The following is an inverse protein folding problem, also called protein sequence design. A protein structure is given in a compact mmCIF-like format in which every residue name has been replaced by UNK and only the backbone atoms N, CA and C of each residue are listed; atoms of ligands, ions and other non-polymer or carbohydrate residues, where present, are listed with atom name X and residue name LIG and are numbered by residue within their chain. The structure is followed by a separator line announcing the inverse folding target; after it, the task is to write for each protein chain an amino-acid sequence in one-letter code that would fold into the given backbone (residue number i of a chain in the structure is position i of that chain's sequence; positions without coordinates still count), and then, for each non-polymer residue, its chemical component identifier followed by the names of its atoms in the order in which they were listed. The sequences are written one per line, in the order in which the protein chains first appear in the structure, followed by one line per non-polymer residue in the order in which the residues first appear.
data_IF_675692392368
#
_entry.id   IF_675692392368
#
_cell.length_a   1.000
_cell.length_b   1.000
_cell.length_c   1.000
_cell.angle_alpha   90.00
_cell.angle_beta   90.00
_cell.angle_gamma   90.00
#
_symmetry.space_group_name_H-M   'P 1'
#
loop_
_entity.id
_entity.type
_entity.pdbx_description
1 polymer ?
#
# COMPACT_ATOMS: atom_id res chain seq x y z
N UNK A 1 -15.39 -15.41 0.15
CA UNK A 1 -16.04 -14.51 0.63
C UNK A 1 -15.53 -13.18 -0.21
N UNK A 2 -15.93 -12.84 -1.11
CA UNK A 2 -15.48 -11.36 -1.87
C UNK A 2 -15.96 -10.15 -0.53
N UNK A 3 -14.99 -9.14 -0.29
CA UNK A 3 -15.16 -8.13 -0.10
C UNK A 3 -15.76 -6.99 -1.04
N UNK A 4 -16.84 -6.47 -0.79
CA UNK A 4 -17.32 -5.10 -1.66
C UNK A 4 -17.01 -3.64 -0.99
N UNK A 5 -16.24 -2.82 -1.94
CA UNK A 5 -15.98 -1.48 -2.11
C UNK A 5 -16.79 -0.72 -3.04
N UNK A 6 -16.76 0.45 -3.24
CA UNK A 6 -17.48 1.33 -4.14
C UNK A 6 -16.68 2.27 -4.51
N UNK A 7 -17.11 2.42 -5.62
CA UNK A 7 -16.72 3.48 -7.17
C UNK A 7 -17.63 4.69 -6.94
N UNK A 8 -17.48 5.52 -6.45
CA UNK A 8 -18.82 7.11 -6.48
C UNK A 8 -19.98 6.12 -5.93
N UNK A 9 -19.92 5.32 -5.11
CA UNK A 9 -21.42 4.95 -4.74
C UNK A 9 -21.84 3.60 -5.18
N UNK A 10 -21.26 3.27 -6.58
CA UNK A 10 -21.39 2.06 -7.19
C UNK A 10 -20.43 0.81 -6.58
N UNK A 11 -21.23 -0.50 -6.17
CA UNK A 11 -20.62 -1.70 -5.62
C UNK A 11 -19.85 -2.20 -6.53
N UNK A 12 -18.87 -2.44 -5.99
CA UNK A 12 -17.44 -3.24 -6.81
C UNK A 12 -17.03 -4.36 -5.96
N UNK A 13 -16.81 -5.80 -6.65
CA UNK A 13 -16.57 -6.81 -5.68
C UNK A 13 -15.08 -6.88 -5.75
N UNK A 14 -13.71 -7.28 -4.42
CA UNK A 14 -12.96 -7.54 -4.54
C UNK A 14 -12.50 -9.03 -4.02
N UNK A 15 -11.74 -9.61 -4.66
CA UNK A 15 -10.97 -10.68 -4.03
C UNK A 15 -9.99 -10.93 -2.71
N UNK A 16 -10.78 -11.68 -2.18
CA UNK A 16 -9.89 -12.34 -0.91
C UNK A 16 -10.51 -11.64 0.25
N UNK A 17 -8.95 -11.32 1.21
CA UNK A 17 -9.49 -10.71 2.16
C UNK A 17 -8.09 -9.67 2.80
N UNK A 18 -8.50 -8.70 3.49
CA UNK A 18 -7.31 -7.52 3.92
C UNK A 18 -6.40 -8.52 4.99
N UNK A 19 -5.36 -8.32 5.20
CA UNK A 19 -4.61 -9.02 6.29
C UNK A 19 -5.21 -8.73 7.97
N UNK A 20 -5.73 -9.43 8.57
CA UNK A 20 -6.18 -9.03 9.84
C UNK A 20 -5.22 -8.58 10.79
N UNK A 21 -5.64 -7.36 11.29
CA UNK A 21 -4.71 -7.10 13.26
C UNK A 21 -4.30 -8.61 13.58
N UNK A 22 -3.39 -9.01 14.38
CA UNK A 22 -3.09 -9.74 15.03
C UNK A 22 -2.66 -11.14 14.02
N UNK A 23 -3.03 -11.09 12.54
CA UNK A 23 -2.26 -12.26 11.69
C UNK A 23 -0.68 -12.18 11.00
N UNK A 24 -0.17 -12.76 10.69
CA UNK A 24 1.31 -12.48 9.61
C UNK A 24 1.09 -12.06 8.69
N UNK A 25 1.83 -10.63 7.78
CA UNK A 25 1.63 -10.27 6.35
C UNK A 25 2.26 -11.47 5.77
N UNK A 26 1.21 -11.85 4.64
CA UNK A 26 1.68 -12.42 3.45
C UNK A 26 2.88 -12.13 2.88
N UNK A 27 3.43 -13.02 2.45
CA UNK A 27 4.58 -13.12 1.77
C UNK A 27 4.55 -12.63 0.58
N UNK A 28 5.21 -11.49 -0.13
CA UNK A 28 4.86 -11.41 -1.44
C UNK A 28 6.43 -11.05 -2.44
N UNK A 29 6.31 -11.50 -3.37
CA UNK A 29 7.51 -10.73 -4.32
C UNK A 29 7.29 -9.50 -5.44
N UNK A 30 7.47 -8.23 -5.22
CA UNK A 30 7.00 -7.28 -6.02
C UNK A 30 8.68 -6.52 -6.77
N UNK A 31 8.53 -5.48 -7.53
CA UNK A 31 9.57 -5.11 -8.29
C UNK A 31 9.57 -3.67 -8.02
N UNK A 32 10.74 -3.14 -7.70
CA UNK A 32 10.82 -1.98 -7.61
C UNK A 32 11.55 -1.08 -8.64
N UNK A 33 11.71 0.22 -8.49
CA UNK A 33 12.35 1.22 -9.57
C UNK A 33 13.35 0.83 -10.51
N UNK A 34 14.32 0.12 -10.05
CA UNK A 34 15.51 -0.49 -10.94
C UNK A 34 15.16 -1.88 -11.03
N UNK A 35 13.76 -2.38 -11.57
CA UNK A 35 13.36 -3.84 -12.17
C UNK A 35 14.31 -4.81 -10.85
N UNK A 36 14.24 -4.46 -10.07
CA UNK A 36 14.73 -5.90 -8.80
C UNK A 36 13.65 -6.28 -8.30
N UNK A 37 14.03 -7.81 -7.81
CA UNK A 37 12.71 -8.23 -7.11
C UNK A 37 12.71 -8.12 -5.90
N UNK A 38 12.05 -7.84 -5.24
CA UNK A 38 11.78 -7.26 -4.03
C UNK A 38 10.64 -8.08 -2.94
N UNK A 39 11.17 -8.40 -1.70
CA UNK A 39 10.52 -9.38 -0.97
C UNK A 39 10.50 -9.18 0.54
N UNK A 40 9.21 -9.60 0.93
CA UNK A 40 8.94 -9.51 2.68
C UNK A 40 10.70 -9.10 3.02
N UNK A 41 11.29 -9.98 2.90
CA UNK A 41 12.67 -10.26 3.71
C UNK A 41 13.13 -9.04 3.84
N UNK A 42 13.40 -8.11 2.27
CA UNK A 42 14.14 -7.36 1.72
C UNK A 42 13.52 -6.33 3.34
N UNK A 43 12.51 -5.82 4.28
CA UNK A 43 12.31 -5.32 4.81
C UNK A 43 12.14 -5.60 6.40
N UNK A 44 13.09 -6.71 6.65
CA UNK A 44 13.16 -7.64 7.92
C UNK A 44 13.16 -6.57 9.03
N UNK A 45 13.41 -6.71 10.36
CA UNK A 45 13.14 -5.76 11.12
C UNK A 45 13.02 -4.53 11.20
N UNK A 46 12.18 -4.14 10.11
CA UNK A 46 11.63 -2.88 9.78
C UNK A 46 9.98 -2.73 10.31
N UNK A 47 8.97 -1.68 10.87
CA UNK A 47 8.45 -1.36 10.79
C UNK A 47 7.37 -1.25 9.58
N UNK A 48 6.25 -1.49 8.83
CA UNK A 48 6.17 -1.27 7.80
C UNK A 48 4.76 -0.86 7.48
N UNK A 49 4.74 0.37 6.83
CA UNK A 49 3.13 1.04 6.26
C UNK A 49 3.05 0.71 5.09
N UNK A 50 2.28 -0.28 4.52
CA UNK A 50 1.65 -0.77 2.74
C UNK A 50 0.64 -0.11 2.80
N UNK A 51 0.98 0.91 1.55
CA UNK A 51 -0.30 1.54 0.89
C UNK A 51 -0.61 1.68 -0.05
N UNK A 52 -1.79 0.28 -0.76
CA UNK A 52 -2.01 -0.28 -1.73
C UNK A 52 -3.01 0.71 -2.44
N UNK A 53 -2.37 1.03 -3.98
CA UNK A 53 -3.46 2.91 -4.77
C UNK A 53 -4.04 1.67 -5.61
N UNK A 54 -5.01 2.48 -6.34
CA UNK A 54 -5.46 1.82 -8.19
C UNK A 54 -3.77 2.22 -8.98
N UNK A 55 -3.50 3.49 -8.93
CA UNK A 55 -2.74 4.14 -9.94
C UNK A 55 -1.95 5.17 -9.44
N UNK A 56 -0.72 5.05 -9.38
CA UNK A 56 -0.29 6.52 -8.69
C UNK A 56 -0.74 7.75 -9.80
N UNK A 57 -1.00 7.77 -10.95
CA UNK A 57 -1.69 8.57 -12.04
C UNK A 57 -2.52 9.22 -12.00
N UNK A 58 -3.11 8.71 -10.29
CA UNK A 58 -4.74 9.86 -9.73
C UNK A 58 -4.04 9.71 -8.67
N UNK A 59 -5.32 11.38 -8.98
CA UNK A 59 -5.02 12.47 -8.05
C UNK A 59 -5.24 12.08 -6.74
N UNK A 60 -5.84 11.36 -6.52
CA UNK A 60 -6.22 10.97 -4.59
C UNK A 60 -5.04 10.61 -4.20
N UNK A 61 -4.55 9.09 -4.72
CA UNK A 61 -3.09 8.08 -5.04
C UNK A 61 -2.00 9.05 -4.71
N UNK A 62 -2.00 10.14 -5.93
CA UNK A 62 -0.51 10.71 -6.14
C UNK A 62 -0.49 11.89 -4.29
N UNK A 63 -1.81 12.39 -4.06
CA UNK A 63 -1.88 13.07 -2.81
C UNK A 63 -1.44 12.48 -1.69
N UNK A 64 -1.89 11.36 -1.30
CA UNK A 64 -1.92 10.09 0.04
C UNK A 64 -0.64 10.01 -0.47
N UNK A 65 -0.31 9.63 -1.45
CA UNK A 65 1.42 9.52 -1.27
C UNK A 65 2.07 10.24 -0.77
N UNK A 66 2.11 11.50 -1.54
CA UNK A 66 2.51 12.87 -0.65
C UNK A 66 2.27 13.01 0.50
N UNK A 67 0.98 13.05 1.66
CA UNK A 67 0.68 13.34 2.17
C UNK A 67 1.29 12.25 3.78
N UNK A 68 1.51 10.79 3.25
CA UNK A 68 2.15 10.24 4.08
C UNK A 68 3.24 10.23 4.09
N UNK A 69 4.62 10.71 2.52
CA UNK A 69 6.23 11.17 2.74
C UNK A 69 5.94 12.21 4.00
N UNK A 70 5.33 13.33 4.13
CA UNK A 70 5.24 14.61 4.35
C UNK A 70 4.88 14.18 5.99
N UNK A 71 3.96 13.10 6.61
CA UNK A 71 3.62 12.43 8.01
C UNK A 71 4.66 11.57 8.74
N UNK A 72 5.84 11.09 7.57
CA UNK A 72 6.91 10.38 7.51
C UNK A 72 8.02 11.27 7.89
N UNK A 73 8.37 12.34 7.32
CA UNK A 73 9.15 13.45 7.80
C UNK A 73 8.82 13.82 9.19
N UNK A 74 8.31 13.58 10.13
CA UNK A 74 7.86 13.91 11.31
C UNK A 74 8.23 12.61 12.73
N UNK A 75 8.86 11.70 11.68
CA UNK A 75 9.10 9.96 12.44
C UNK A 75 10.14 10.19 12.45
N UNK A 76 10.83 9.35 13.51
CA UNK A 76 12.59 8.27 13.55
C UNK A 76 12.35 7.25 12.25
N UNK A 77 13.34 7.33 10.89
CA UNK A 77 12.91 6.62 9.93
C UNK A 77 13.68 5.36 10.07
N UNK A 78 14.53 5.30 10.38
CA UNK A 78 15.71 4.01 10.39
C UNK A 78 15.35 2.64 10.12
N UNK A 79 14.06 2.85 11.38
CA UNK A 79 12.92 1.35 11.33
C UNK A 79 11.76 1.26 10.56
N UNK A 80 11.34 2.13 9.97
CA UNK A 80 10.24 2.32 9.59
C UNK A 80 10.56 2.20 7.92
N UNK A 81 9.93 1.49 6.92
CA UNK A 81 9.75 0.98 5.71
C UNK A 81 8.16 1.45 5.50
N UNK A 82 7.99 2.41 4.26
CA UNK A 82 7.04 2.85 4.10
C UNK A 82 6.84 2.40 2.29
N UNK A 83 5.63 1.61 1.94
CA UNK A 83 5.72 0.89 0.72
C UNK A 83 4.44 1.17 -0.13
N UNK A 84 4.84 2.06 -1.01
CA UNK A 84 3.46 2.23 -2.07
C UNK A 84 3.61 1.54 -3.40
N UNK A 85 2.18 0.64 -3.62
CA UNK A 85 2.44 -0.70 -4.36
C UNK A 85 1.17 0.07 -4.62
N UNK A 86 1.08 1.00 -5.87
CA UNK A 86 -0.24 0.74 -7.00
C UNK A 86 -0.10 -0.37 -8.35
N UNK A 87 -0.99 -0.05 -9.13
CA UNK A 87 -1.31 -1.27 -9.97
C UNK A 87 -0.19 -0.84 -11.50
N UNK A 88 0.62 0.50 -11.31
CA UNK A 88 1.58 1.02 -12.32
C UNK A 88 2.84 -0.08 -12.94
N UNK A 89 3.22 -0.12 -13.90
CA UNK A 89 4.59 -0.51 -13.85
C UNK A 89 5.88 0.43 -13.33
N UNK A 90 6.62 0.07 -13.02
CA UNK A 90 8.04 0.38 -12.27
C UNK A 90 8.55 1.66 -12.88
N UNK A 91 8.31 1.93 -14.18
CA UNK A 91 8.96 3.17 -15.19
C UNK A 91 7.93 4.14 -14.22
N UNK A 92 6.13 4.33 -14.14
CA UNK A 92 5.78 4.79 -13.88
C UNK A 92 6.15 5.11 -12.25
N UNK A 93 6.17 4.74 -11.73
CA UNK A 93 6.90 4.80 -10.18
C UNK A 93 8.38 5.72 -10.17
N UNK A 94 8.61 5.11 -10.88
CA UNK A 94 9.69 5.85 -10.86
C UNK A 94 9.60 7.67 -11.44
N UNK A 95 8.89 7.86 -12.62
CA UNK A 95 8.56 9.17 -13.16
C UNK A 95 8.14 9.97 -12.19
N UNK A 96 7.10 9.22 -11.44
CA UNK A 96 6.14 9.83 -10.30
C UNK A 96 7.30 10.27 -9.11
N UNK A 97 8.05 9.38 -8.63
CA UNK A 97 8.89 10.03 -7.90
C UNK A 97 9.65 11.38 -7.88
N UNK A 98 10.34 11.14 -9.44
CA UNK A 98 11.30 11.55 -10.03
C UNK A 98 10.24 13.40 -10.35
N UNK A 99 9.51 13.51 -10.33
CA UNK A 99 8.58 14.82 -10.53
C UNK A 99 7.78 14.96 -9.29
N UNK A 100 7.80 14.48 -8.24
CA UNK A 100 7.69 15.14 -7.05
C UNK A 100 8.66 16.09 -6.37
N UNK A 101 8.26 16.70 -5.45
CA UNK A 101 9.16 17.39 -4.87
C UNK A 101 9.98 16.85 -4.08
N UNK A 102 11.16 16.67 -3.69
CA UNK A 102 12.18 15.77 -2.93
C UNK A 102 12.32 14.28 -3.23
N UNK A 103 11.96 14.32 -4.38
CA UNK A 103 11.76 12.79 -4.98
C UNK A 103 11.56 11.71 -3.56
N UNK A 104 10.20 12.24 -2.85
CA UNK A 104 9.61 11.13 -2.35
C UNK A 104 10.36 10.13 -1.00
N UNK A 105 11.58 10.74 -0.63
CA UNK A 105 12.55 9.90 0.27
C UNK A 105 12.29 8.73 1.38
N UNK A 106 10.94 8.97 1.74
CA UNK A 106 10.58 7.92 2.66
C UNK A 106 9.65 7.05 2.23
N UNK A 107 9.39 6.72 0.76
CA UNK A 107 8.71 6.03 0.22
C UNK A 107 9.28 5.26 -0.72
N UNK A 108 9.33 3.78 -0.68
CA UNK A 108 10.04 2.72 -1.69
C UNK A 108 8.28 2.57 -2.73
N UNK A 109 8.27 2.84 -4.02
CA UNK A 109 7.79 1.99 -4.95
C UNK A 109 7.96 0.89 -4.81
N UNK A 110 6.70 0.08 -5.16
CA UNK A 110 6.69 -1.58 -5.69
C UNK A 110 5.94 -1.34 -6.32
N UNK A 111 6.16 -2.49 -7.44
CA UNK A 111 5.15 -3.11 -9.04
C UNK A 111 4.39 -4.20 -8.87
N UNK A 112 3.84 -4.39 -8.86
CA UNK A 112 3.22 -6.37 -9.17
C UNK A 112 2.89 -6.41 -10.71
N UNK A 113 4.22 -5.97 -11.08
CA UNK A 113 3.84 -5.98 -12.75
C UNK A 113 4.29 -7.57 -13.24
N UNK A 114 4.69 -8.27 -12.46
CA UNK A 114 5.40 -9.70 -12.85
C UNK A 114 4.45 -10.81 -12.08
N UNK A 115 3.03 -10.61 -11.38
CA UNK A 115 2.14 -11.54 -11.23
C UNK A 115 1.47 -10.53 -10.11
N UNK A 116 -0.36 -11.00 -10.26
CA UNK A 116 -1.53 -10.52 -9.71
C UNK A 116 -1.59 -11.36 -8.35
N UNK A 117 -0.84 -12.23 -8.16
CA UNK A 117 -0.83 -13.00 -6.74
C UNK A 117 -0.81 -11.95 -5.19
N UNK A 118 -0.16 -11.05 -5.30
CA UNK A 118 0.18 -9.88 -4.20
C UNK A 118 -1.48 -9.24 -3.95
N UNK A 119 -1.99 -8.96 -4.82
CA UNK A 119 -3.48 -8.54 -4.72
C UNK A 119 -4.73 -9.12 -4.40
N UNK A 120 -4.30 -10.58 -4.69
CA UNK A 120 -5.14 -11.80 -4.45
C UNK A 120 -4.53 -11.53 -2.73
N UNK A 121 -3.56 -12.42 -2.42
CA UNK A 121 -3.38 -12.28 -0.84
C UNK A 121 -3.52 -10.98 -0.08
N UNK A 122 -3.73 -10.24 -0.70
CA UNK A 122 -3.90 -8.88 0.41
C UNK A 122 -4.88 -8.47 0.48
N UNK A 123 -6.07 -9.21 -0.92
CA UNK A 123 -7.43 -8.77 -0.55
C UNK A 123 -7.98 -7.70 -0.69
N UNK A 124 -7.29 -7.52 -2.24
CA UNK A 124 -7.38 -5.66 -2.74
C UNK A 124 -7.79 -5.89 -4.12
N UNK A 125 -7.34 -6.97 -5.09
CA UNK A 125 -7.64 -6.90 -6.50
C UNK A 125 -9.39 -6.79 -6.58
N UNK A 126 -9.56 -5.75 -7.73
CA UNK A 126 -11.18 -5.56 -7.95
C UNK A 126 -11.29 -6.20 -9.29
N UNK A 127 -12.32 -7.30 -9.01
CA UNK A 127 -12.88 -8.33 -9.76
C UNK A 127 -14.14 -7.72 -11.06
N UNK A 128 -14.77 -6.52 -10.22
CA UNK A 128 -15.78 -6.17 -11.65
C UNK A 128 -15.74 -4.65 -11.52
N UNK A 129 -16.67 -4.21 -12.71
CA UNK A 129 -16.78 -2.93 -12.58
C UNK A 129 -15.61 -2.17 -13.30
N UNK A 130 -15.56 -1.38 -14.17
CA UNK A 130 -15.01 -0.87 -14.95
C UNK A 130 -12.99 -0.60 -14.48
N UNK A 131 -12.57 -1.02 -13.10
CA UNK A 131 -11.50 -0.91 -12.65
C UNK A 131 -10.84 -2.32 -12.42
N UNK A 132 -11.76 -3.31 -12.84
CA UNK A 132 -11.41 -4.88 -12.66
C UNK A 132 -9.99 -4.93 -13.16
N UNK A 133 -9.15 -5.96 -12.25
CA UNK A 133 -7.81 -6.40 -12.91
C UNK A 133 -6.86 -4.91 -12.26
N UNK A 134 -7.00 -3.98 -11.39
CA UNK A 134 -6.27 -2.82 -11.09
C UNK A 134 -6.67 -3.22 -9.04
N UNK A 135 -6.27 -2.52 -8.38
CA UNK A 135 -5.91 -3.13 -6.59
C UNK A 135 -7.07 -1.70 -6.15
N UNK A 136 -7.52 -2.36 -4.94
CA UNK A 136 -8.72 -1.47 -4.21
C UNK A 136 -7.58 -0.34 -3.66
N UNK A 137 -8.01 0.29 -2.67
CA UNK A 137 -7.20 1.40 -1.73
C UNK A 137 -7.44 0.50 -0.65
N UNK A 138 -6.18 0.51 0.09
CA UNK A 138 -5.89 -0.01 1.25
C UNK A 138 -4.66 0.71 1.91
N UNK A 139 -4.67 0.31 3.71
CA UNK A 139 -3.67 0.71 4.46
C UNK A 139 -3.14 -0.98 5.17
N UNK A 140 -2.14 -0.89 5.25
CA UNK A 140 -1.84 -2.26 5.81
C UNK A 140 -0.59 -1.63 7.09
N UNK A 141 -0.76 -1.98 8.44
CA UNK A 141 0.37 -1.84 9.33
C UNK A 141 0.94 -2.46 9.59
N UNK A 142 2.21 -3.45 9.58
CA UNK A 142 2.94 -4.59 10.53
C UNK A 142 4.13 -3.91 11.64
N UNK A 143 4.32 -4.50 12.23
CA UNK A 143 5.76 -4.56 13.49
C UNK A 143 6.74 -4.99 12.49
N UNK A 144 8.02 -5.08 13.82
CA UNK A 144 9.14 -5.28 13.04
C UNK A 144 9.03 -7.11 12.92
N UNK A 145 8.32 -8.03 13.27
CA UNK A 145 7.93 -9.01 13.12
C UNK A 145 6.78 -9.60 12.36
N UNK A 146 6.77 -8.70 11.05
CA UNK A 146 5.79 -8.53 10.34
C UNK A 146 4.26 -9.06 10.71
N UNK A 147 4.12 -9.10 12.25
CA UNK A 147 2.54 -8.83 12.70
C UNK A 147 1.49 -7.90 12.14
N UNK A 148 0.73 -7.61 11.58
CA UNK A 148 -0.76 -6.86 11.50
C UNK A 148 -0.47 -6.17 12.73
N UNK A 149 -0.88 -4.96 12.63
CA UNK A 149 -1.70 -4.33 14.08
C UNK A 149 -2.43 -3.02 13.50
N UNK A 150 -2.71 -2.76 12.19
CA UNK A 150 -3.77 -2.33 11.72
C UNK A 150 -3.82 -2.06 10.25
N UNK A 151 -4.99 -2.62 9.88
CA UNK A 151 -5.49 -2.77 8.47
C UNK A 151 -7.31 -1.55 8.25
N UNK A 152 -6.70 -0.98 6.90
CA UNK A 152 -8.01 -0.84 6.50
C UNK A 152 -7.82 -0.73 4.79
N UNK A 153 -9.12 -1.33 4.48
CA UNK A 153 -10.03 -1.51 3.38
C UNK A 153 -10.78 -0.56 3.21
N UNK A 154 -10.52 0.66 2.28
CA UNK A 154 -10.96 2.17 2.02
C UNK A 154 -12.40 1.61 1.65
N UNK A 155 -13.63 2.28 2.04
CA UNK A 155 -14.70 1.75 1.40
C UNK A 155 -15.06 1.81 0.39
N UNK A 156 -15.12 3.51 -0.27
CA UNK A 156 -14.88 4.12 -1.61
C UNK A 156 -13.66 4.27 -2.23
N UNK A 157 -13.09 3.48 -3.57
CA UNK A 157 -11.92 3.43 -4.18
C UNK A 157 -11.50 5.36 -4.38
N UNK A 158 -12.65 6.33 -4.28
CA UNK A 158 -12.58 7.46 -4.41
C UNK A 158 -12.32 8.30 -3.24
N UNK A 159 -11.91 8.13 -1.99
CA UNK A 159 -11.89 8.65 -0.94
C UNK A 159 -10.31 7.69 -0.14
N UNK A 160 -10.15 8.84 0.18
CA UNK A 160 -8.45 8.98 1.02
C UNK A 160 -8.51 7.79 2.54
N UNK A 161 -7.71 7.56 2.80
CA UNK A 161 -7.29 6.34 4.19
C UNK A 161 -7.30 7.38 5.54
N UNK A 162 -7.63 7.30 5.90
CA UNK A 162 -7.17 7.17 7.65
C UNK A 162 -5.97 7.13 7.90
N UNK A 163 -5.25 8.52 7.93
CA UNK A 163 -3.93 8.56 7.58
C UNK A 163 -3.54 9.37 8.89
N UNK A 164 -4.25 8.84 9.91
CA UNK A 164 -3.44 9.05 11.80
C UNK A 164 -4.15 7.82 12.41
N UNK A 165 -4.53 7.21 12.12
CA UNK A 165 -4.93 5.71 12.63
C UNK A 165 -3.64 4.80 12.17
N UNK A 166 -3.47 4.98 11.16
CA UNK A 166 -2.13 4.42 10.51
C UNK A 166 -0.84 4.78 10.66
N UNK A 167 -0.63 6.17 11.19
CA UNK A 167 0.87 6.73 11.80
C UNK A 167 0.53 6.33 13.26
N UNK A 168 -0.15 6.34 13.65
CA UNK A 168 0.02 5.87 15.17
C UNK A 168 0.22 4.71 15.67
N UNK A 169 -0.80 3.37 14.67
CA UNK A 169 -0.35 1.98 14.89
C UNK A 169 1.33 1.98 14.05
N UNK A 170 1.64 2.53 13.22
CA UNK A 170 3.28 3.02 12.77
C UNK A 170 3.71 2.49 13.91
N UNK A 171 3.50 3.93 14.75
CA UNK A 171 4.88 4.45 15.59
C UNK A 171 4.51 3.94 17.09
N UNK A 172 3.47 3.58 17.21
CA UNK A 172 3.11 2.71 18.73
C UNK A 172 4.12 2.07 19.15
N UNK A 173 4.58 2.55 20.30
CA UNK A 173 5.14 1.50 20.73
C UNK A 173 5.50 0.14 20.99
N UNK A 174 6.29 -0.88 20.83
CA UNK A 174 5.72 -2.27 20.99
C UNK A 174 5.45 -2.50 22.58
N UNK A 175 4.20 -2.98 23.04
CA UNK A 175 4.06 -3.34 24.36
C UNK A 175 4.53 -5.03 24.66
#
# INVERSE_FOLDING_TARGET
MSNEVSLHGEKISVAGKIPAPGSQLPEFKLVNKDLEDMTLGDFNHKRKLIYIVPSIDTPVCADSSKKFNEMLNQCSHSEIACLVIPADLPFANARFAEKSEDGLPNICFLSMMRSRQFAKDYGVLIESGPLAGITSRAVVVADEKNQVVHSELVKDIGLEPDYQKAIEALTASAQ
#
